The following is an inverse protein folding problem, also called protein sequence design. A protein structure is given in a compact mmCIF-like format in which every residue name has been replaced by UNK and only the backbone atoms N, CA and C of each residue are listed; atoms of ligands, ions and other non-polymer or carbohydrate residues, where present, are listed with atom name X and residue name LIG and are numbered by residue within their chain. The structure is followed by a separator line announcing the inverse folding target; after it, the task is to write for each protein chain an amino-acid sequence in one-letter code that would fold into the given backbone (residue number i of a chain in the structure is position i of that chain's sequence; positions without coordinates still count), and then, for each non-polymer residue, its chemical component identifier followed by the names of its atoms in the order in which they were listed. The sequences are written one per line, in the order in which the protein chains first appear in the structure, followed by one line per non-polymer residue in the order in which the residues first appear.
data_IF_000482196005
#
_entry.id   IF_000482196005
#
_cell.length_a   1.000
_cell.length_b   1.000
_cell.length_c   1.000
_cell.angle_alpha   90.00
_cell.angle_beta   90.00
_cell.angle_gamma   90.00
#
_symmetry.space_group_name_H-M   'P 1'
#
loop_
_entity.id
_entity.type
_entity.pdbx_description
1 polymer ?
#
# COMPACT_ATOMS: atom_id res chain seq x y z
N UNK A 1 9.46 -7.46 -3.04
CA UNK A 1 9.32 -6.26 -3.32
C UNK A 1 9.56 -5.24 -4.48
N UNK A 2 9.41 -5.28 -5.43
CA UNK A 2 10.50 -4.13 -6.27
C UNK A 2 10.32 -2.92 -6.28
N UNK A 3 11.75 -2.51 -5.70
CA UNK A 3 12.46 -1.08 -5.60
C UNK A 3 13.20 -0.53 -6.20
N UNK A 4 13.27 0.42 -6.96
CA UNK A 4 14.11 1.03 -8.08
C UNK A 4 14.56 2.39 -7.54
N UNK A 5 15.65 2.76 -7.48
CA UNK A 5 16.30 3.78 -6.52
C UNK A 5 15.69 5.23 -7.29
N UNK A 6 15.57 6.30 -7.01
CA UNK A 6 14.78 7.38 -7.38
C UNK A 6 12.91 7.22 -7.47
N UNK A 7 12.24 5.68 -7.00
CA UNK A 7 11.07 5.61 -6.89
C UNK A 7 10.96 5.72 -5.03
N UNK A 8 10.07 6.86 -4.70
CA UNK A 8 9.25 6.82 -3.25
C UNK A 8 7.97 6.09 -3.49
N UNK A 9 7.70 5.04 -3.85
CA UNK A 9 6.80 3.95 -4.19
C UNK A 9 7.30 2.59 -4.76
N UNK A 10 7.38 1.65 -4.43
CA UNK A 10 7.95 0.15 -4.53
C UNK A 10 6.19 -0.65 -4.77
N UNK A 11 6.89 -1.34 -5.60
CA UNK A 11 5.53 -2.70 -5.99
C UNK A 11 5.53 -3.77 -5.55
N UNK A 12 4.86 -4.00 -4.46
CA UNK A 12 4.85 -5.15 -3.30
C UNK A 12 4.20 -6.00 -3.74
N UNK A 13 4.00 -7.12 -4.96
CA UNK A 13 2.97 -7.84 -5.10
C UNK A 13 3.24 -9.31 -4.28
N UNK A 14 2.36 -10.13 -4.64
CA UNK A 14 2.51 -11.18 -4.08
C UNK A 14 2.65 -11.97 -5.04
N UNK A 15 3.95 -13.00 -4.45
CA UNK A 15 4.20 -14.15 -5.60
C UNK A 15 2.90 -14.80 -6.54
N UNK A 16 3.01 -14.78 -7.80
CA UNK A 16 2.09 -15.66 -8.46
C UNK A 16 0.85 -14.26 -8.99
N UNK A 17 0.07 -13.27 -8.10
CA UNK A 17 -1.00 -12.48 -8.28
C UNK A 17 0.02 -10.98 -8.26
N UNK A 18 -1.16 -10.11 -8.80
CA UNK A 18 -1.56 -8.38 -9.10
C UNK A 18 -1.57 -8.03 -7.86
N UNK A 19 -1.95 -8.86 -6.79
CA UNK A 19 -2.27 -8.06 -5.84
C UNK A 19 -1.19 -7.54 -4.93
N UNK A 20 -1.43 -6.38 -3.80
CA UNK A 20 0.19 -5.61 -3.14
C UNK A 20 -0.46 -6.01 -2.10
N UNK A 21 0.69 -7.11 -1.44
CA UNK A 21 0.60 -7.64 -0.21
C UNK A 21 0.99 -6.93 0.93
N UNK A 22 1.49 -5.93 0.72
CA UNK A 22 2.12 -4.24 1.67
C UNK A 22 1.28 -3.63 1.64
N UNK A 23 0.84 -3.03 2.83
CA UNK A 23 0.25 -1.59 2.53
C UNK A 23 1.34 -0.62 3.56
N UNK A 24 1.64 0.14 3.26
CA UNK A 24 2.66 0.99 3.84
C UNK A 24 2.99 2.51 2.71
N UNK A 25 3.38 3.36 3.63
CA UNK A 25 3.71 4.66 2.35
C UNK A 25 4.60 3.87 1.84
N UNK A 26 5.68 3.19 1.36
CA UNK A 26 6.66 2.46 0.25
C UNK A 26 5.93 2.12 -0.62
N UNK A 27 5.02 1.63 0.04
CA UNK A 27 4.03 0.51 -1.14
C UNK A 27 2.95 0.83 -1.78
N UNK A 28 1.76 1.43 -1.40
CA UNK A 28 0.55 2.21 -1.35
C UNK A 28 0.82 3.63 -1.42
N UNK A 29 1.85 4.09 -0.65
CA UNK A 29 1.67 5.29 -0.35
C UNK A 29 0.67 5.73 0.85
N UNK A 30 0.17 7.21 0.35
CA UNK A 30 -0.62 8.13 0.95
C UNK A 30 -2.50 7.36 1.09
N UNK A 31 -2.54 6.65 0.92
CA UNK A 31 -4.21 6.44 -0.07
C UNK A 31 -5.27 6.49 1.00
N UNK A 32 -4.98 6.45 2.39
CA UNK A 32 -5.78 6.17 3.47
C UNK A 32 -5.45 7.74 4.21
N UNK A 33 -4.45 8.63 3.64
CA UNK A 33 -4.22 9.63 4.72
C UNK A 33 -2.69 9.99 5.09
N UNK A 34 -2.01 11.37 5.07
CA UNK A 34 -0.74 11.62 5.15
C UNK A 34 -0.04 11.00 6.41
N UNK A 35 -0.72 10.88 7.75
CA UNK A 35 -0.60 10.10 8.99
C UNK A 35 -1.38 9.78 9.24
N UNK A 36 -2.81 9.00 8.72
CA UNK A 36 -3.09 7.53 9.55
C UNK A 36 -3.23 6.98 10.35
N UNK A 37 -3.95 7.06 11.57
CA UNK A 37 -3.47 7.00 12.94
C UNK A 37 -4.73 5.20 12.51
N UNK A 38 -4.44 4.68 13.72
CA UNK A 38 -5.61 2.99 13.24
C UNK A 38 -6.28 3.05 12.97
N UNK A 39 -7.11 3.56 13.56
CA UNK A 39 -8.47 3.83 13.42
C UNK A 39 -9.04 4.66 11.76
N UNK A 40 -8.19 5.44 11.42
CA UNK A 40 -8.10 5.49 10.17
C UNK A 40 -7.58 4.47 9.09
N UNK A 41 -6.46 3.57 9.30
CA UNK A 41 -6.23 2.82 8.43
C UNK A 41 -7.37 1.70 8.48
N UNK A 42 -7.69 1.34 9.90
CA UNK A 42 -8.62 0.04 9.89
C UNK A 42 -9.59 0.46 8.96
N UNK A 43 -9.93 1.50 9.17
CA UNK A 43 -12.03 2.04 7.73
C UNK A 43 -10.94 1.87 6.48
N UNK A 44 -10.19 2.30 6.38
CA UNK A 44 -9.73 2.63 5.23
C UNK A 44 -9.03 1.37 4.12
N UNK A 45 -8.17 0.94 4.72
CA UNK A 45 -7.39 -0.30 4.29
C UNK A 45 -8.21 -1.29 3.74
N UNK A 46 -9.04 -1.62 3.98
CA UNK A 46 -9.54 -2.98 3.24
C UNK A 46 -10.38 -2.71 1.84
N UNK A 47 -11.35 -1.35 2.19
CA UNK A 47 -11.21 -0.44 0.98
C UNK A 47 -10.48 -0.30 -0.07
N UNK A 48 -9.46 -0.14 0.11
CA UNK A 48 -8.64 0.08 -0.49
C UNK A 48 -7.31 -0.56 -1.23
N UNK A 49 -7.24 -2.07 -0.19
CA UNK A 49 -6.54 -3.00 -0.90
C UNK A 49 -7.52 -4.19 -2.13
N UNK A 50 -9.05 -3.82 -1.42
CA UNK A 50 -9.97 -4.31 -2.33
C UNK A 50 -10.09 -4.01 -4.11
N UNK A 51 -10.08 -3.24 -3.82
CA UNK A 51 -10.70 -1.68 -5.30
C UNK A 51 -9.08 -1.79 -6.12
N UNK A 52 -7.94 -2.83 -5.56
CA UNK A 52 -7.40 -2.52 -6.65
C UNK A 52 -6.65 -3.83 -6.94
#
# INVERSE_FOLDING_TARGET
CECHAGQKKCTCYRPGKRETWLFSRFSTGWSCGLHADWTELTNCVPSVVDSK
#
